data_IF_844865924157
#
_entry.id   IF_844865924157
#
_cell.length_a   1.000
_cell.length_b   1.000
_cell.length_c   1.000
_cell.angle_alpha   90.00
_cell.angle_beta   90.00
_cell.angle_gamma   90.00
#
_symmetry.space_group_name_H-M   'P 1'
#
loop_
_entity.id
_entity.type
_entity.pdbx_description
1 polymer ?
#
# COMPACT_ATOMS: atom_id res chain seq x y z
N UNK A 1 25.62 11.73 15.42
CA UNK A 1 24.88 10.44 15.43
C UNK A 1 23.65 10.64 13.59
N UNK A 2 24.02 9.99 13.13
CA UNK A 2 23.16 9.58 11.93
C UNK A 2 21.78 8.88 12.45
N UNK A 3 20.76 10.02 12.39
CA UNK A 3 19.33 8.70 12.78
C UNK A 3 18.99 7.46 11.77
N UNK A 4 19.38 6.85 12.18
CA UNK A 4 19.03 5.66 11.64
C UNK A 4 17.62 5.83 11.44
N UNK A 5 16.93 5.50 10.49
CA UNK A 5 15.76 5.82 10.20
C UNK A 5 15.07 4.49 10.42
N UNK A 6 13.78 4.68 11.04
CA UNK A 6 12.87 3.51 11.55
C UNK A 6 12.34 2.84 10.29
N UNK A 7 12.07 1.57 10.03
CA UNK A 7 11.64 1.40 9.09
C UNK A 7 10.24 -0.21 9.02
N UNK A 8 9.25 -0.14 8.93
CA UNK A 8 8.48 -1.47 9.43
C UNK A 8 8.32 -1.97 7.63
N UNK A 9 7.90 -3.35 8.27
CA UNK A 9 7.86 -4.15 6.75
C UNK A 9 6.46 -3.98 6.54
N UNK A 10 6.19 -3.81 4.91
CA UNK A 10 4.94 -3.83 4.40
C UNK A 10 4.30 -5.59 4.47
N UNK A 11 3.09 -5.04 4.58
CA UNK A 11 2.21 -6.67 5.05
C UNK A 11 2.63 -8.01 3.93
N UNK A 12 2.41 -9.20 4.33
CA UNK A 12 2.91 -10.22 3.74
C UNK A 12 2.49 -10.79 2.68
N UNK A 13 0.88 -10.16 2.72
CA UNK A 13 0.23 -10.16 1.25
C UNK A 13 0.64 -9.44 0.02
N UNK A 14 1.35 -7.99 0.67
CA UNK A 14 2.38 -7.35 -0.58
C UNK A 14 3.28 -7.77 -0.78
N UNK A 15 4.04 -8.41 0.04
CA UNK A 15 5.49 -8.93 -0.23
C UNK A 15 6.07 -9.85 -1.43
N UNK A 16 4.98 -10.87 -1.83
CA UNK A 16 4.71 -12.09 -2.60
C UNK A 16 5.86 -12.85 -2.79
N UNK A 17 6.57 -12.72 -1.44
CA UNK A 17 8.00 -13.39 -0.68
C UNK A 17 8.21 -14.04 0.84
N UNK A 18 8.95 -15.08 0.62
CA UNK A 18 9.15 -15.26 2.21
C UNK A 18 9.94 -14.62 3.01
N UNK A 19 10.34 -13.48 2.79
CA UNK A 19 10.83 -12.83 3.79
C UNK A 19 10.34 -11.10 3.21
N UNK A 20 10.96 -10.40 4.52
CA UNK A 20 10.13 -8.96 4.41
C UNK A 20 11.36 -8.50 3.46
N UNK A 21 11.21 -7.69 2.51
CA UNK A 21 12.64 -7.26 1.54
C UNK A 21 11.49 -5.26 0.78
N UNK A 22 10.08 -5.32 1.30
CA UNK A 22 9.76 -3.72 1.08
C UNK A 22 9.21 -3.68 2.73
N UNK A 23 10.15 -2.02 2.14
CA UNK A 23 9.63 -1.35 3.89
C UNK A 23 9.28 -0.21 3.52
N UNK A 24 8.49 0.45 4.83
CA UNK A 24 7.79 1.93 4.75
C UNK A 24 8.76 2.66 5.75
N UNK A 25 9.54 3.77 5.74
CA UNK A 25 10.20 4.43 6.24
C UNK A 25 8.69 5.21 7.38
N UNK A 26 9.15 4.44 8.40
CA UNK A 26 7.86 5.19 9.68
C UNK A 26 8.71 6.69 10.43
N UNK A 27 9.39 6.93 10.12
CA UNK A 27 9.34 8.25 10.35
C UNK A 27 9.40 9.68 8.82
N UNK A 28 9.04 9.32 8.13
CA UNK A 28 8.67 10.14 7.22
C UNK A 28 7.30 11.20 7.96
N UNK A 29 7.34 12.28 6.81
CA UNK A 29 5.72 13.14 7.45
C UNK A 29 5.04 12.09 6.99
N UNK A 30 3.60 12.58 7.81
CA UNK A 30 2.41 11.74 7.69
C UNK A 30 1.81 11.93 6.16
N UNK A 31 2.10 13.18 5.84
CA UNK A 31 1.55 13.44 4.45
C UNK A 31 2.74 13.18 3.49
N UNK A 32 3.58 12.97 3.29
CA UNK A 32 4.26 11.76 2.66
C UNK A 32 4.08 10.43 2.12
N UNK A 33 3.67 9.98 3.64
CA UNK A 33 3.24 8.56 3.81
C UNK A 33 1.76 8.44 3.06
N UNK A 34 0.97 9.42 3.36
CA UNK A 34 -0.52 9.66 2.61
C UNK A 34 -0.32 9.77 1.22
N UNK A 35 0.38 10.58 0.82
CA UNK A 35 0.18 10.41 -0.38
C UNK A 35 0.48 9.34 -1.34
N UNK A 36 2.10 8.27 -0.60
CA UNK A 36 2.39 7.24 -1.09
C UNK A 36 0.79 6.14 -1.02
N UNK A 37 0.12 6.22 0.11
CA UNK A 37 -0.60 5.25 0.20
C UNK A 37 -1.89 5.50 -0.56
N UNK A 38 -1.92 6.76 -1.31
CA UNK A 38 -3.25 7.56 -2.34
C UNK A 38 -2.94 7.00 -3.42
N UNK A 39 -1.30 7.45 -3.89
CA UNK A 39 -0.91 7.01 -5.58
C UNK A 39 -1.51 5.44 -5.90
N UNK A 40 -1.25 4.65 -4.57
CA UNK A 40 -1.82 3.06 -4.81
C UNK A 40 -2.76 3.12 -4.60
N UNK A 41 -4.28 3.98 -4.08
CA UNK A 41 -5.27 3.45 -4.36
C UNK A 41 -5.84 4.30 -5.71
N UNK A 42 -5.12 5.55 -6.15
CA UNK A 42 -5.25 5.74 -6.99
C UNK A 42 -5.20 4.95 -8.23
N UNK A 43 -3.83 4.06 -8.39
CA UNK A 43 -3.20 2.79 -9.28
C UNK A 43 -4.68 1.56 -9.22
N UNK A 44 -5.27 1.44 -7.92
CA UNK A 44 -6.29 0.49 -8.08
C UNK A 44 -7.58 0.54 -8.79
N UNK A 45 -7.97 2.32 -8.67
CA UNK A 45 -8.56 2.80 -8.98
C UNK A 45 -8.52 2.70 -10.94
N UNK A 46 -7.90 3.23 -11.34
CA UNK A 46 -7.11 2.92 -12.72
C UNK A 46 -7.23 1.48 -13.30
N UNK A 47 -6.89 0.82 -12.42
CA UNK A 47 -7.00 -0.56 -13.21
C UNK A 47 -8.29 -1.27 -12.96
N UNK A 48 -9.08 -0.91 -11.85
CA UNK A 48 -10.75 -0.99 -12.08
C UNK A 48 -11.12 -0.60 -12.92
N UNK A 49 -11.16 0.34 -13.59
CA UNK A 49 -11.92 0.92 -14.32
C UNK A 49 -11.27 0.78 -15.61
N UNK A 50 -10.55 0.57 -16.06
CA UNK A 50 -9.66 -0.13 -17.62
C UNK A 50 -10.32 -1.73 -17.17
N UNK A 51 -10.33 -2.30 -15.63
CA UNK A 51 -11.12 -3.92 -15.98
C UNK A 51 -12.86 -3.36 -16.42
N UNK A 52 -13.40 -2.90 -15.57
CA UNK A 52 -14.85 -2.53 -16.05
C UNK A 52 -15.10 -2.01 -17.68
N UNK A 53 -13.91 -1.36 -18.35
CA UNK A 53 -13.84 -1.05 -19.73
C UNK A 53 -13.67 -2.77 -20.52
N UNK A 54 -12.96 -3.90 -19.93
CA UNK A 54 -12.76 -4.76 -20.53
C UNK A 54 -13.68 -6.10 -20.44
N UNK A 55 -14.57 -5.73 -20.69
CA UNK A 55 -15.65 -7.21 -19.55
C UNK A 55 -15.68 -8.62 -20.62
N UNK A 56 -15.26 -8.57 -21.37
CA UNK A 56 -15.54 -9.62 -22.12
C UNK A 56 -14.73 -10.56 -22.05
N UNK A 57 -13.19 -10.51 -21.64
CA UNK A 57 -12.22 -11.40 -21.24
C UNK A 57 -11.54 -11.86 -19.87
N UNK A 58 -12.48 -13.01 -19.36
CA UNK A 58 -12.38 -13.73 -18.18
C UNK A 58 -10.86 -14.26 -17.49
N UNK A 59 -10.20 -14.31 -18.50
CA UNK A 59 -8.58 -14.17 -18.73
C UNK A 59 -7.92 -13.22 -18.13
N UNK A 60 -8.44 -11.79 -17.72
CA UNK A 60 -7.75 -10.84 -17.69
C UNK A 60 -7.79 -10.64 -15.66
N UNK A 61 -8.95 -10.56 -15.79
CA UNK A 61 -9.48 -10.70 -13.92
C UNK A 61 -8.58 -11.07 -13.41
N UNK A 62 -7.97 -12.64 -13.41
CA UNK A 62 -7.22 -13.04 -12.26
C UNK A 62 -5.57 -12.62 -11.44
N UNK A 63 -4.97 -12.06 -12.83
CA UNK A 63 -3.84 -11.48 -12.03
C UNK A 63 -4.08 -10.03 -11.77
N UNK A 64 -5.03 -8.94 -12.57
CA UNK A 64 -5.80 -7.84 -11.88
C UNK A 64 -6.16 -7.80 -10.61
N UNK A 65 -6.50 -9.57 -10.26
CA UNK A 65 -7.20 -8.96 -8.70
C UNK A 65 -6.07 -9.19 -7.75
N UNK A 66 -4.98 -10.19 -8.02
CA UNK A 66 -3.70 -10.35 -7.39
C UNK A 66 -3.01 -8.81 -7.56
N UNK A 67 -2.59 -8.08 -8.28
CA UNK A 67 -2.48 -6.86 -8.63
C UNK A 67 -2.96 -5.64 -7.29
N UNK A 68 -4.66 -5.34 -7.93
CA UNK A 68 -4.76 -4.78 -6.73
C UNK A 68 -4.97 -5.25 -5.21
N UNK A 69 -5.49 -6.58 -4.78
CA UNK A 69 -4.48 -7.09 -3.37
C UNK A 69 -3.39 -6.34 -2.98
N UNK A 70 -2.58 -6.53 -3.55
CA UNK A 70 -0.83 -5.81 -3.31
C UNK A 70 -1.23 -4.36 -3.21
N UNK A 71 -1.73 -3.92 -4.57
CA UNK A 71 -2.08 -2.44 -3.79
C UNK A 71 -2.56 -1.77 -3.04
N UNK A 72 -3.91 -2.51 -2.70
CA UNK A 72 -4.51 -2.17 -1.83
C UNK A 72 -3.84 -1.94 -0.29
N UNK A 73 -3.21 -3.17 -0.37
CA UNK A 73 -2.61 -4.15 1.12
C UNK A 73 -1.42 -3.13 1.51
N UNK A 74 -0.69 -2.35 0.65
CA UNK A 74 0.64 -1.34 0.76
C UNK A 74 -0.38 -0.19 0.99
N UNK A 75 -1.42 0.03 0.35
CA UNK A 75 -1.96 1.52 0.88
C UNK A 75 -2.24 1.53 2.27
N UNK A 76 -2.87 0.37 2.67
CA UNK A 76 -3.67 0.22 3.77
C UNK A 76 -2.98 0.37 4.88
N UNK A 77 -1.68 -0.61 4.59
CA UNK A 77 -0.76 -0.66 6.22
C UNK A 77 -0.19 0.93 6.33
N UNK A 78 -0.01 1.87 5.25
CA UNK A 78 -0.20 3.11 5.49
C UNK A 78 -0.86 4.13 5.70
N UNK A 79 -1.65 3.80 5.46
CA UNK A 79 -3.25 4.49 6.21
C UNK A 79 -3.26 4.14 7.85
N UNK A 80 -3.23 2.79 8.13
CA UNK A 80 -3.10 2.53 9.23
C UNK A 80 -1.87 3.20 10.36
N UNK A 81 -0.93 3.11 9.65
CA UNK A 81 0.29 4.05 10.40
C UNK A 81 0.24 5.24 10.69
N UNK A 82 -0.50 6.04 9.56
CA UNK A 82 -0.99 7.20 10.28
C UNK A 82 -1.99 7.54 10.85
N UNK A 83 -3.05 6.03 11.13
CA UNK A 83 -3.95 6.01 12.05
C UNK A 83 -3.31 6.27 13.50
N UNK A 84 -2.18 5.19 13.47
CA UNK A 84 -1.31 4.64 14.62
C UNK A 84 -1.32 6.11 15.37
N UNK A 85 -0.46 6.62 14.44
CA UNK A 85 0.37 8.12 14.99
C UNK A 85 -0.78 9.28 15.23
N UNK A 86 -1.98 8.96 14.96
CA UNK A 86 -3.21 10.17 15.23
C UNK A 86 -3.32 9.60 16.73
N UNK A 87 -3.79 8.33 17.10
CA UNK A 87 -4.01 7.66 18.09
C UNK A 87 -3.18 8.02 19.17
N UNK A 88 -1.34 7.98 19.18
CA UNK A 88 -0.83 8.61 20.05
C UNK A 88 -0.58 9.58 20.42
N UNK A 89 -1.46 11.02 19.20
CA UNK A 89 -0.84 12.14 19.91
C UNK A 89 -2.51 12.76 20.50
N UNK A 90 -3.27 12.09 20.97
CA UNK A 90 -4.54 12.02 22.14
C UNK A 90 -3.93 11.52 23.18
N UNK A 91 -2.66 10.79 23.54
CA UNK A 91 -2.84 10.25 24.85
C UNK A 91 -1.61 11.34 25.46
#
# INVERSE_FOLDING_TARGET
MKTTANFRACPHESQGTSYDVLFVNVDAPSTEIWEAAFSRLEAVRRLNDELAAAVDDKSTQTPLAVVNSILLSDAMAMVSLIGDRLNQNDK
#
